data_IF_542421234265
#
_entry.id   IF_542421234265
#
_cell.length_a   1.000
_cell.length_b   1.000
_cell.length_c   1.000
_cell.angle_alpha   90.00
_cell.angle_beta   90.00
_cell.angle_gamma   90.00
#
_symmetry.space_group_name_H-M   'P 1'
#
loop_
_entity.id
_entity.type
_entity.pdbx_description
1 polymer ?
#
# COMPACT_ATOMS: atom_id res chain seq x y z
N UNK A 1 -29.67 56.97 40.38
CA UNK A 1 -30.15 58.49 40.61
C UNK A 1 -31.16 57.84 39.37
N UNK A 2 -32.29 58.47 39.57
CA UNK A 2 -33.39 58.40 38.57
C UNK A 2 -33.21 59.55 37.52
N UNK A 3 -33.46 59.46 36.30
CA UNK A 3 -33.51 60.75 35.86
C UNK A 3 -34.95 61.88 36.22
N UNK A 4 -34.98 62.79 35.93
CA UNK A 4 -36.33 63.38 36.46
C UNK A 4 -36.60 64.33 35.46
N UNK A 5 -37.90 64.80 35.05
CA UNK A 5 -38.97 65.34 33.86
C UNK A 5 -38.55 66.61 34.05
N UNK A 6 -38.29 67.57 33.23
CA UNK A 6 -37.89 68.72 33.36
C UNK A 6 -39.44 69.73 32.10
N UNK A 7 -39.44 70.81 32.99
CA UNK A 7 -40.53 71.82 31.80
C UNK A 7 -39.97 72.16 30.86
N UNK A 8 -38.43 72.29 31.10
CA UNK A 8 -37.56 73.36 30.05
C UNK A 8 -36.60 72.33 29.21
N UNK A 9 -36.55 72.28 28.15
CA UNK A 9 -35.14 71.12 27.38
C UNK A 9 -33.99 71.43 28.03
N UNK A 10 -33.64 69.86 28.39
CA UNK A 10 -32.32 69.68 29.42
C UNK A 10 -31.47 69.16 27.73
N UNK A 11 -30.30 69.92 27.89
CA UNK A 11 -28.93 69.23 27.19
C UNK A 11 -27.85 68.31 28.65
N UNK A 12 -27.82 67.07 28.24
CA UNK A 12 -27.26 66.47 28.22
C UNK A 12 -26.37 65.01 27.58
N UNK A 13 -25.67 64.69 28.58
CA UNK A 13 -24.58 63.59 27.75
C UNK A 13 -25.49 62.25 27.76
N UNK A 14 -25.81 61.33 27.05
CA UNK A 14 -26.54 60.42 26.81
C UNK A 14 -25.27 59.19 26.90
N UNK A 15 -25.34 58.14 27.50
CA UNK A 15 -24.69 56.99 27.01
C UNK A 15 -25.16 55.84 26.85
N UNK A 16 -24.89 55.33 25.46
CA UNK A 16 -25.83 54.35 24.88
C UNK A 16 -25.44 52.81 25.17
N UNK A 17 -26.45 52.06 25.06
CA UNK A 17 -25.94 50.06 24.94
C UNK A 17 -26.78 49.94 24.04
N UNK A 18 -25.97 48.49 23.59
CA UNK A 18 -26.80 47.47 23.19
C UNK A 18 -27.74 46.72 23.60
N UNK A 19 -28.58 45.85 22.72
CA UNK A 19 -29.76 45.18 23.44
C UNK A 19 -29.26 44.13 24.81
N UNK A 20 -27.73 44.09 24.48
CA UNK A 20 -27.54 42.78 25.76
C UNK A 20 -26.90 44.18 27.06
N UNK A 21 -27.36 45.33 26.79
CA UNK A 21 -26.58 46.43 27.79
C UNK A 21 -25.14 46.94 27.77
N UNK A 22 -24.43 46.42 26.32
CA UNK A 22 -22.97 46.97 26.15
C UNK A 22 -23.07 48.14 25.86
N UNK A 23 -22.14 48.87 26.50
CA UNK A 23 -21.75 50.28 26.14
C UNK A 23 -21.14 50.62 24.87
N UNK A 24 -22.01 51.43 23.66
CA UNK A 24 -21.68 51.56 22.47
C UNK A 24 -21.24 52.61 22.40
N UNK A 25 -21.23 54.13 23.27
CA UNK A 25 -20.67 55.16 22.67
C UNK A 25 -21.52 55.92 23.50
N UNK A 26 -21.09 57.40 23.56
CA UNK A 26 -21.88 58.41 24.19
C UNK A 26 -22.42 59.91 23.02
N UNK A 27 -23.51 60.27 23.47
CA UNK A 27 -24.08 61.41 22.58
C UNK A 27 -24.59 61.87 23.28
N UNK A 28 -23.61 64.02 23.20
CA UNK A 28 -24.70 64.86 23.61
C UNK A 28 -26.23 65.37 22.65
N UNK A 29 -27.34 65.10 23.33
CA UNK A 29 -28.28 65.38 22.88
C UNK A 29 -28.94 66.50 23.79
N UNK A 30 -29.81 67.01 23.50
CA UNK A 30 -31.14 68.43 24.01
C UNK A 30 -32.18 66.91 23.94
N UNK A 31 -32.75 67.08 25.64
CA UNK A 31 -34.30 65.99 26.15
C UNK A 31 -35.29 67.36 25.69
N UNK A 32 -36.25 67.32 25.07
CA UNK A 32 -37.59 68.10 25.01
C UNK A 32 -38.19 67.90 26.57
N UNK A 33 -38.74 69.23 26.78
CA UNK A 33 -39.50 69.41 27.30
C UNK A 33 -40.79 67.93 28.25
N UNK A 34 -40.64 67.57 29.33
CA UNK A 34 -41.87 66.63 29.36
C UNK A 34 -41.55 64.92 28.68
N UNK A 35 -40.14 64.71 28.27
CA UNK A 35 -40.08 63.44 27.88
C UNK A 35 -39.37 62.68 28.53
N UNK A 36 -39.25 61.43 28.15
CA UNK A 36 -38.11 60.54 29.07
C UNK A 36 -37.03 60.35 27.86
N UNK A 37 -36.26 59.76 28.77
CA UNK A 37 -34.57 59.62 27.80
C UNK A 37 -35.03 58.46 26.63
N UNK A 38 -34.22 58.58 25.46
CA UNK A 38 -34.47 57.81 24.27
C UNK A 38 -33.91 56.13 25.24
N UNK A 39 -35.03 55.46 23.96
CA UNK A 39 -34.41 53.42 24.93
C UNK A 39 -33.24 53.43 24.41
N UNK A 40 -32.71 52.91 25.69
CA UNK A 40 -31.22 52.19 25.36
C UNK A 40 -30.26 53.01 25.62
N UNK A 41 -30.31 54.50 26.26
CA UNK A 41 -29.62 55.29 26.89
C UNK A 41 -30.23 55.45 28.35
N UNK A 42 -28.97 55.67 28.75
CA UNK A 42 -28.50 56.53 30.42
C UNK A 42 -28.42 58.03 30.63
N UNK A 43 -28.37 58.71 31.62
CA UNK A 43 -27.66 59.38 32.07
C UNK A 43 -26.30 59.63 33.05
N UNK A 44 -26.48 58.20 32.96
CA UNK A 44 -25.39 57.67 34.31
C UNK A 44 -24.18 57.65 33.73
N UNK A 45 -22.94 57.80 33.58
CA UNK A 45 -21.60 58.40 32.82
C UNK A 45 -21.37 56.45 32.63
N UNK A 46 -20.75 55.97 31.71
CA UNK A 46 -19.75 54.67 31.66
C UNK A 46 -18.77 55.32 31.93
N UNK A 47 -17.42 55.00 33.13
CA UNK A 47 -16.05 54.79 33.44
C UNK A 47 -15.97 53.80 33.65
N UNK A 48 -15.68 52.96 32.32
CA UNK A 48 -14.59 51.28 32.96
C UNK A 48 -13.36 51.77 33.13
N UNK A 49 -12.01 51.05 34.22
CA UNK A 49 -11.22 51.33 34.76
C UNK A 49 -10.47 50.58 33.02
N UNK A 50 -9.02 50.78 32.79
CA UNK A 50 -8.17 50.82 31.84
C UNK A 50 -8.27 49.22 31.24
N UNK A 51 -8.57 48.79 30.08
CA UNK A 51 -8.76 47.78 29.59
C UNK A 51 -10.67 47.12 29.92
N UNK A 52 -11.59 47.74 30.25
CA UNK A 52 -12.64 47.59 30.33
C UNK A 52 -13.66 48.36 30.06
N UNK A 53 -15.02 47.51 29.67
CA UNK A 53 -16.25 47.78 29.29
C UNK A 53 -17.41 47.63 30.14
N UNK A 54 -18.35 48.76 30.14
CA UNK A 54 -19.65 48.88 30.91
C UNK A 54 -20.45 47.39 30.53
N UNK A 55 -21.36 47.05 31.06
CA UNK A 55 -22.92 46.57 30.47
C UNK A 55 -24.03 47.03 31.77
N UNK A 56 -24.92 48.28 30.96
CA UNK A 56 -25.81 48.36 31.96
C UNK A 56 -26.99 47.32 32.01
N UNK A 57 -26.94 47.47 33.63
CA UNK A 57 -27.87 46.18 33.85
C UNK A 57 -28.65 46.90 35.42
N UNK A 58 -29.87 46.78 35.28
CA UNK A 58 -30.67 46.87 36.64
C UNK A 58 -30.45 48.37 37.28
N UNK A 59 -29.99 49.15 36.34
CA UNK A 59 -29.66 50.72 36.07
C UNK A 59 -28.19 51.51 36.62
N UNK A 60 -27.57 50.33 36.71
CA UNK A 60 -26.41 50.60 37.15
C UNK A 60 -25.02 49.72 35.57
N UNK A 61 -23.59 50.73 35.81
CA UNK A 61 -22.89 49.70 35.28
C UNK A 61 -22.10 48.73 35.61
N UNK A 62 -22.14 47.38 35.31
CA UNK A 62 -21.06 46.68 35.39
C UNK A 62 -19.70 46.19 34.51
N UNK A 63 -18.72 47.14 35.08
CA UNK A 63 -17.37 46.10 34.35
C UNK A 63 -16.74 45.45 34.05
N UNK A 64 -16.58 45.06 32.88
CA UNK A 64 -16.15 43.43 33.09
C UNK A 64 -14.41 43.80 32.29
N UNK A 65 -14.10 43.07 31.70
CA UNK A 65 -12.63 43.03 30.82
C UNK A 65 -13.31 43.45 29.89
N UNK A 66 -12.75 44.10 28.85
CA UNK A 66 -12.90 44.22 27.46
C UNK A 66 -11.80 43.38 26.66
N UNK A 67 -11.99 42.51 26.35
CA UNK A 67 -11.55 40.80 26.19
C UNK A 67 -11.46 41.34 24.24
N UNK A 68 -12.32 42.19 23.84
CA UNK A 68 -12.31 42.45 22.06
C UNK A 68 -10.84 42.49 21.55
N UNK A 69 -10.52 42.58 20.18
CA UNK A 69 -9.18 42.56 19.69
C UNK A 69 -8.43 42.14 20.05
N UNK A 70 -8.27 40.75 21.33
CA UNK A 70 -7.80 40.27 21.73
C UNK A 70 -7.29 39.08 20.23
N UNK A 71 -5.80 38.90 19.75
CA UNK A 71 -5.41 38.38 18.93
C UNK A 71 -5.07 37.04 19.17
N UNK A 72 -5.52 35.41 18.65
CA UNK A 72 -5.04 34.59 18.32
C UNK A 72 -4.75 33.48 17.38
N UNK A 73 -4.15 32.72 17.37
CA UNK A 73 -3.98 31.71 15.94
C UNK A 73 -4.48 30.60 15.64
N UNK A 74 -4.72 30.01 14.66
CA UNK A 74 -4.49 28.63 14.34
C UNK A 74 -3.20 28.17 14.38
N UNK A 75 -3.17 27.15 14.55
CA UNK A 75 -1.71 26.14 14.08
C UNK A 75 -0.94 26.26 13.07
N UNK A 76 -1.26 26.81 12.08
CA UNK A 76 -1.11 27.36 10.53
C UNK A 76 -0.23 28.78 11.11
N UNK A 77 -0.32 29.77 11.92
CA UNK A 77 -0.36 30.98 11.77
C UNK A 77 -1.20 31.86 11.89
N UNK A 78 -2.55 31.39 11.32
CA UNK A 78 -3.66 32.45 10.39
C UNK A 78 -4.21 33.23 11.87
N UNK A 79 -4.29 34.62 11.53
CA UNK A 79 -4.77 35.03 12.84
C UNK A 79 -5.88 35.69 12.59
N UNK A 80 -6.69 35.78 13.62
CA UNK A 80 -8.31 35.87 13.93
C UNK A 80 -8.32 36.73 15.37
N UNK A 81 -9.01 37.31 15.73
CA UNK A 81 -9.51 38.74 16.87
C UNK A 81 -10.93 38.22 17.30
N UNK A 82 -10.96 38.29 18.87
CA UNK A 82 -12.25 38.29 19.57
C UNK A 82 -13.45 39.61 19.33
N UNK A 83 -14.11 39.20 18.71
CA UNK A 83 -15.49 40.78 18.19
C UNK A 83 -16.00 40.49 19.41
N UNK A 84 -16.66 39.83 20.56
CA UNK A 84 -17.69 39.98 21.37
C UNK A 84 -17.16 39.99 22.67
N UNK A 85 -17.60 40.30 23.40
CA UNK A 85 -17.59 40.07 24.93
C UNK A 85 -17.38 39.03 25.57
N UNK A 86 -18.49 38.49 25.31
CA UNK A 86 -18.90 37.14 25.35
C UNK A 86 -18.07 35.52 24.74
N UNK A 87 -17.25 35.99 23.97
CA UNK A 87 -16.70 34.86 23.23
C UNK A 87 -15.06 35.09 24.08
N UNK A 88 -14.34 33.85 24.18
CA UNK A 88 -13.13 33.51 24.62
C UNK A 88 -12.17 32.88 23.68
N UNK A 89 -10.83 32.81 23.82
CA UNK A 89 -9.90 32.54 23.26
C UNK A 89 -10.61 30.70 22.93
N UNK A 90 -10.68 30.13 21.42
CA UNK A 90 -11.33 28.87 21.59
C UNK A 90 -10.15 27.76 22.05
N UNK A 91 -10.39 26.48 22.81
CA UNK A 91 -9.47 25.74 23.15
C UNK A 91 -8.06 25.34 21.86
N UNK A 92 -8.60 25.45 20.98
CA UNK A 92 -7.87 25.30 19.39
C UNK A 92 -6.28 26.36 19.42
N UNK A 93 -7.74 27.91 19.79
CA UNK A 93 -6.74 29.08 19.68
C UNK A 93 -5.56 29.48 20.38
N UNK A 94 -4.52 29.71 19.64
CA UNK A 94 -2.99 29.77 20.05
C UNK A 94 -2.70 31.25 20.33
N UNK A 95 -2.42 31.97 22.03
CA UNK A 95 -2.20 32.82 22.02
C UNK A 95 -0.89 33.64 21.93
N UNK A 96 -0.02 32.62 22.02
CA UNK A 96 1.88 32.77 21.05
C UNK A 96 1.82 33.67 19.77
N UNK A 97 1.93 34.48 19.75
CA UNK A 97 2.78 35.74 18.45
C UNK A 97 3.46 34.49 17.72
N UNK A 98 2.78 34.07 16.37
CA UNK A 98 3.87 33.45 15.33
C UNK A 98 4.74 34.39 14.72
N UNK A 99 5.96 33.70 14.85
CA UNK A 99 7.30 34.50 14.26
C UNK A 99 7.07 34.89 12.42
N UNK A 100 7.76 35.57 12.20
CA UNK A 100 7.81 35.76 10.61
C UNK A 100 8.47 34.54 10.15
N UNK A 101 8.15 33.54 9.35
CA UNK A 101 8.73 32.59 8.65
C UNK A 101 9.77 32.86 7.24
N UNK A 102 10.71 31.98 7.76
CA UNK A 102 11.68 32.30 6.70
C UNK A 102 11.43 31.86 5.16
N UNK A 103 12.14 32.46 4.34
CA UNK A 103 11.46 31.88 2.90
C UNK A 103 11.81 30.49 2.03
N UNK A 104 10.74 30.05 1.95
CA UNK A 104 10.56 28.73 1.46
C UNK A 104 10.05 28.01 2.93
N UNK A 105 9.94 28.90 4.13
CA UNK A 105 9.28 27.84 5.02
C UNK A 105 7.84 27.85 5.29
N UNK A 106 7.18 26.99 6.08
CA UNK A 106 5.66 27.58 6.88
C UNK A 106 6.05 27.23 8.33
N UNK A 107 4.82 27.61 9.12
CA UNK A 107 4.84 27.90 10.70
C UNK A 107 3.77 26.60 11.03
N UNK A 108 4.40 25.63 11.66
CA UNK A 108 2.89 25.03 12.48
C UNK A 108 3.78 25.19 13.88
N UNK A 109 2.24 25.26 14.22
CA UNK A 109 2.62 25.33 15.95
C UNK A 109 2.14 23.46 16.55
N UNK A 110 3.11 23.04 17.53
CA UNK A 110 3.33 21.84 17.62
C UNK A 110 4.46 21.95 18.88
N UNK A 111 3.98 20.98 20.28
CA UNK A 111 4.54 21.09 21.27
C UNK A 111 4.61 22.40 22.33
N UNK A 112 3.32 23.08 21.90
CA UNK A 112 3.72 24.50 22.83
C UNK A 112 4.50 25.73 22.33
N UNK A 113 4.97 25.36 20.93
CA UNK A 113 6.06 26.31 20.24
C UNK A 113 5.84 26.14 18.66
N UNK A 114 6.28 27.54 18.32
CA UNK A 114 6.23 27.11 16.61
C UNK A 114 7.36 26.89 16.11
N UNK A 115 6.80 26.23 14.97
CA UNK A 115 8.46 25.38 14.57
C UNK A 115 8.08 26.18 12.86
N UNK A 116 9.61 26.05 12.47
CA UNK A 116 9.57 26.45 10.96
C UNK A 116 9.58 24.71 10.18
N UNK A 117 8.89 24.93 9.34
CA UNK A 117 8.86 23.46 8.13
C UNK A 117 9.34 24.20 6.88
N UNK A 118 9.95 23.05 5.98
CA UNK A 118 10.31 23.78 4.73
C UNK A 118 9.23 23.30 3.86
N UNK A 119 8.97 24.34 3.33
CA UNK A 119 7.80 24.02 2.37
C UNK A 119 8.41 23.39 1.01
N UNK A 120 7.48 22.01 0.94
CA UNK A 120 8.69 20.97 -0.13
C UNK A 120 7.17 20.86 -1.03
N UNK A 121 5.72 21.91 -1.25
CA UNK A 121 5.10 21.62 -2.06
C UNK A 121 5.85 21.99 -3.57
N UNK A 122 4.83 20.46 -4.27
CA UNK A 122 5.50 20.46 -5.78
C UNK A 122 6.70 20.04 -5.84
N UNK A 123 7.25 20.23 -4.62
CA UNK A 123 8.72 18.58 -4.99
C UNK A 123 8.05 17.41 -4.90
N UNK A 124 8.69 16.39 -5.70
CA UNK A 124 8.61 14.94 -5.91
C UNK A 124 9.13 14.98 -4.70
N UNK A 125 8.47 13.45 -4.27
CA UNK A 125 8.84 12.41 -3.11
C UNK A 125 8.63 11.00 -3.48
N UNK A 126 9.07 9.61 -3.60
CA UNK A 126 9.37 8.42 -3.91
C UNK A 126 9.15 7.57 -2.80
N UNK A 127 8.06 6.57 -3.22
CA UNK A 127 8.07 5.27 -2.17
C UNK A 127 9.35 4.36 -2.19
N UNK A 128 9.09 3.54 -1.75
CA UNK A 128 10.45 2.68 -1.48
C UNK A 128 10.69 1.82 -2.96
N UNK A 129 9.88 1.20 -3.82
CA UNK A 129 9.70 0.92 -5.07
C UNK A 129 10.29 1.96 -6.57
N UNK A 130 10.76 3.02 -5.87
CA UNK A 130 10.74 4.46 -6.93
C UNK A 130 9.41 4.64 -7.23
N UNK A 131 8.33 4.41 -7.01
CA UNK A 131 6.57 4.81 -7.15
C UNK A 131 6.60 6.54 -6.96
N UNK A 132 6.73 7.48 -8.22
CA UNK A 132 7.02 8.79 -7.75
C UNK A 132 5.39 9.88 -7.44
N UNK A 133 5.58 10.40 -6.34
CA UNK A 133 4.50 11.04 -6.06
C UNK A 133 5.22 12.63 -6.02
N UNK A 134 4.27 13.58 -5.44
CA UNK A 134 4.48 14.93 -5.47
C UNK A 134 3.38 15.56 -4.34
N UNK A 135 4.57 16.33 -3.49
CA UNK A 135 3.72 16.73 -2.41
C UNK A 135 2.38 18.05 -2.43
N UNK A 136 1.62 17.07 -2.10
CA UNK A 136 0.18 18.30 -2.05
C UNK A 136 -0.02 19.08 -1.34
N UNK A 137 0.45 20.17 -0.32
CA UNK A 137 0.38 21.14 0.85
C UNK A 137 1.62 21.32 1.48
N UNK A 138 1.69 22.51 2.31
CA UNK A 138 2.97 22.97 2.60
C UNK A 138 3.34 22.43 4.18
N UNK A 139 2.31 21.55 4.59
CA UNK A 139 2.00 20.95 5.89
C UNK A 139 2.43 19.47 5.63
N UNK A 140 2.91 18.87 4.54
CA UNK A 140 2.95 17.91 4.58
C UNK A 140 4.08 17.31 4.98
N UNK A 141 3.65 15.90 5.80
CA UNK A 141 5.01 14.94 6.26
C UNK A 141 4.69 13.71 5.55
N UNK A 142 6.13 13.24 5.21
CA UNK A 142 6.78 12.03 4.62
C UNK A 142 5.94 11.21 5.19
N UNK A 143 5.53 10.24 4.42
CA UNK A 143 5.49 9.04 5.08
C UNK A 143 6.29 8.11 5.17
N UNK A 144 6.13 7.01 6.58
CA UNK A 144 7.07 5.60 6.71
C UNK A 144 7.48 5.30 5.63
N UNK A 145 8.91 4.94 5.27
CA UNK A 145 9.48 4.28 3.76
C UNK A 145 9.52 5.31 1.69
N UNK A 146 9.22 6.43 2.30
CA UNK A 146 9.15 7.31 1.35
C UNK A 146 10.59 8.24 1.87
N UNK A 147 10.97 8.74 0.78
CA UNK A 147 12.46 9.59 0.40
C UNK A 147 12.09 10.70 -0.68
N UNK A 148 12.65 12.13 -0.43
CA UNK A 148 12.87 12.80 -1.33
C UNK A 148 13.90 12.44 -2.18
N UNK A 149 14.91 11.76 -1.81
CA UNK A 149 15.86 11.08 -2.51
C UNK A 149 15.20 10.31 -4.34
N UNK A 150 15.76 11.19 -5.25
CA UNK A 150 15.13 10.19 -6.65
C UNK A 150 16.39 9.16 -6.29
N UNK A 151 15.24 8.04 -7.20
CA UNK A 151 15.83 6.87 -7.48
C UNK A 151 17.11 6.66 -8.35
N UNK A 152 17.91 5.85 -7.89
CA UNK A 152 19.22 6.23 -9.14
C UNK A 152 18.60 5.43 -10.61
N UNK A 153 19.72 6.09 -11.64
CA UNK A 153 19.45 5.77 -13.31
C UNK A 153 19.10 4.04 -13.20
N UNK A 154 18.08 3.95 -14.01
CA UNK A 154 17.47 2.51 -14.53
C UNK A 154 18.50 2.00 -15.05
N UNK A 155 18.82 0.57 -14.87
CA UNK A 155 19.63 -0.63 -15.01
C UNK A 155 18.85 -1.51 -15.56
N UNK A 156 19.17 -2.07 -16.74
CA UNK A 156 18.01 -3.38 -17.67
C UNK A 156 18.71 -4.53 -16.79
N UNK A 157 17.41 -5.40 -16.08
CA UNK A 157 17.06 -6.55 -15.38
C UNK A 157 17.71 -6.20 -14.09
N UNK A 158 17.36 -4.73 -13.40
CA UNK A 158 17.20 -4.54 -12.03
C UNK A 158 16.38 -3.69 -11.79
N UNK A 159 15.84 -3.88 -10.79
CA UNK A 159 14.98 -2.63 -10.05
C UNK A 159 15.78 -2.01 -8.30
N UNK A 160 15.34 -0.77 -8.60
CA UNK A 160 15.83 -0.29 -7.42
C UNK A 160 14.89 0.06 -5.91
N UNK A 161 15.39 -0.10 -5.01
CA UNK A 161 14.63 -0.23 -4.01
C UNK A 161 15.29 0.72 -2.95
N UNK A 162 13.89 1.33 -1.91
CA UNK A 162 14.79 2.41 -0.94
C UNK A 162 15.28 1.10 0.29
N UNK A 163 15.99 1.59 1.13
CA UNK A 163 16.17 0.79 2.87
C UNK A 163 16.10 1.47 3.56
N UNK A 164 15.48 2.86 3.35
CA UNK A 164 15.11 3.94 4.67
C UNK A 164 16.41 5.02 4.63
N UNK A 165 17.57 4.35 4.54
CA UNK A 165 18.79 5.28 4.07
C UNK A 165 19.42 5.65 2.53
N UNK A 166 19.28 4.39 2.12
CA UNK A 166 19.84 4.69 0.42
C UNK A 166 19.23 3.84 -1.04
N UNK A 167 19.54 4.12 -1.94
CA UNK A 167 18.86 3.27 -2.93
C UNK A 167 19.63 2.30 -3.28
N UNK A 168 19.24 0.99 -3.00
CA UNK A 168 19.72 -0.72 -3.57
C UNK A 168 19.56 -0.96 -5.11
N UNK A 169 20.37 -1.57 -5.52
CA UNK A 169 19.90 -2.22 -6.93
C UNK A 169 19.53 -3.91 -6.78
N UNK A 170 18.48 -4.36 -7.28
CA UNK A 170 18.19 -5.79 -6.66
C UNK A 170 18.03 -6.49 -8.13
N UNK A 171 18.78 -7.39 -8.81
CA UNK A 171 18.69 -8.18 -9.65
C UNK A 171 16.73 -8.54 -9.95
N UNK A 172 16.20 -8.17 -11.06
CA UNK A 172 14.68 -8.58 -11.45
C UNK A 172 15.02 -10.01 -11.93
N UNK A 173 14.89 -11.04 -10.95
CA UNK A 173 14.08 -12.45 -11.39
C UNK A 173 12.89 -12.47 -11.23
N UNK A 174 12.00 -11.41 -11.12
CA UNK A 174 10.19 -12.01 -11.51
C UNK A 174 9.99 -12.64 -12.87
N UNK A 175 9.37 -13.31 -13.02
CA UNK A 175 8.99 -14.42 -14.37
C UNK A 175 10.18 -15.46 -14.58
N UNK A 176 10.71 -15.57 -13.76
CA UNK A 176 11.61 -16.53 -14.24
C UNK A 176 11.27 -18.13 -13.65
N UNK A 177 11.31 -18.87 -14.49
CA UNK A 177 11.42 -20.48 -13.94
C UNK A 177 12.55 -21.13 -12.95
N UNK A 178 12.53 -21.49 -11.99
CA UNK A 178 13.50 -21.93 -11.25
C UNK A 178 12.87 -23.74 -10.69
N UNK A 179 13.85 -24.50 -10.33
CA UNK A 179 13.39 -25.50 -10.31
C UNK A 179 13.72 -26.46 -8.94
N UNK A 180 13.44 -26.82 -8.18
CA UNK A 180 13.37 -27.40 -6.88
C UNK A 180 14.35 -28.46 -6.93
N UNK A 181 15.56 -28.47 -6.08
CA UNK A 181 16.34 -29.35 -5.93
C UNK A 181 16.47 -30.54 -5.58
N UNK A 182 15.03 -30.73 -5.21
CA UNK A 182 14.69 -32.05 -4.21
C UNK A 182 13.90 -33.04 -5.11
N UNK A 183 12.63 -32.43 -6.01
CA UNK A 183 11.26 -32.50 -6.16
C UNK A 183 11.68 -32.45 -7.75
N UNK A 184 12.70 -31.35 -8.26
CA UNK A 184 12.67 -30.86 -10.19
C UNK A 184 10.92 -29.96 -9.78
N UNK A 185 10.30 -30.18 -9.11
CA UNK A 185 8.74 -28.83 -9.50
C UNK A 185 9.62 -27.39 -10.30
N UNK A 186 8.76 -26.90 -10.93
CA UNK A 186 9.17 -25.50 -11.54
C UNK A 186 8.81 -24.62 -10.39
N UNK A 187 8.87 -23.40 -10.40
CA UNK A 187 8.96 -22.26 -9.35
C UNK A 187 8.69 -21.04 -10.57
N UNK A 188 8.12 -20.45 -11.08
CA UNK A 188 7.85 -18.85 -11.15
C UNK A 188 8.53 -18.11 -10.23
N UNK A 189 9.54 -17.34 -10.30
CA UNK A 189 9.80 -16.21 -9.46
C UNK A 189 8.81 -15.31 -9.34
N UNK A 190 7.88 -14.91 -8.32
CA UNK A 190 6.91 -13.64 -8.18
C UNK A 190 7.73 -12.44 -7.16
N UNK A 191 8.63 -12.81 -6.25
CA UNK A 191 8.79 -11.48 -5.49
C UNK A 191 10.21 -11.36 -5.82
N UNK A 192 10.83 -9.67 -5.81
CA UNK A 192 12.26 -9.08 -5.57
C UNK A 192 12.87 -9.69 -4.60
N UNK A 193 14.16 -10.45 -4.99
CA UNK A 193 15.40 -11.26 -4.50
C UNK A 193 16.39 -11.72 -5.42
N UNK A 194 16.90 -12.51 -4.29
CA UNK A 194 17.53 -13.89 -4.99
C UNK A 194 16.71 -15.11 -5.38
N UNK A 195 17.16 -15.92 -6.15
CA UNK A 195 16.58 -17.22 -6.28
C UNK A 195 16.19 -18.21 -4.51
N UNK A 196 14.98 -18.55 -4.58
CA UNK A 196 14.53 -19.24 -3.20
C UNK A 196 15.42 -20.26 -3.04
N UNK A 197 15.86 -20.68 -1.62
CA UNK A 197 16.98 -21.32 -1.12
C UNK A 197 15.87 -22.90 -1.44
N UNK A 198 17.29 -24.05 -1.98
CA UNK A 198 16.44 -25.64 -2.52
C UNK A 198 15.82 -25.21 -3.96
N UNK A 199 16.28 -23.80 -4.16
CA UNK A 199 16.03 -23.68 -6.14
C UNK A 199 17.35 -23.09 -6.93
N UNK A 200 17.00 -23.54 -8.06
CA UNK A 200 18.19 -23.76 -8.88
C UNK A 200 17.46 -23.13 -10.37
N UNK A 201 18.33 -22.39 -10.96
CA UNK A 201 18.00 -21.75 -12.67
C UNK A 201 18.73 -23.07 -13.70
N UNK A 202 18.83 -24.20 -13.43
CA UNK A 202 19.47 -24.88 -13.99
C UNK A 202 18.30 -25.77 -13.87
N UNK A 203 17.96 -26.28 -15.59
CA UNK A 203 16.76 -27.40 -16.19
C UNK A 203 17.04 -28.62 -15.60
N UNK A 204 16.18 -29.41 -14.35
CA UNK A 204 16.74 -30.78 -14.17
C UNK A 204 16.10 -31.69 -15.80
N UNK A 205 17.18 -32.80 -15.73
CA UNK A 205 16.68 -33.95 -16.77
C UNK A 205 15.89 -34.59 -15.94
N UNK A 206 15.35 -35.87 -16.69
CA UNK A 206 14.62 -37.09 -15.92
C UNK A 206 15.19 -37.30 -15.26
N UNK A 207 16.43 -38.07 -15.58
CA UNK A 207 17.09 -39.12 -14.19
C UNK A 207 18.24 -38.32 -13.95
N UNK A 208 17.84 -36.56 -13.64
CA UNK A 208 18.94 -35.77 -13.03
C UNK A 208 19.13 -36.19 -11.55
N UNK A 209 19.98 -36.05 -10.40
CA UNK A 209 19.74 -35.87 -9.24
C UNK A 209 20.63 -34.42 -8.96
N UNK A 210 20.30 -33.78 -7.99
CA UNK A 210 20.84 -32.31 -7.08
C UNK A 210 22.44 -33.11 -6.50
N UNK A 211 23.27 -32.52 -6.92
CA UNK A 211 24.23 -32.99 -6.29
C UNK A 211 25.12 -31.69 -4.85
N UNK A 212 24.23 -30.50 -4.76
CA UNK A 212 24.50 -29.80 -4.20
C UNK A 212 25.22 -28.60 -5.18
N UNK A 213 25.48 -28.42 -6.25
CA UNK A 213 25.48 -27.26 -6.80
C UNK A 213 25.37 -27.69 -8.25
N UNK A 214 25.09 -29.04 -9.17
CA UNK A 214 24.43 -29.55 -10.72
C UNK A 214 24.23 -30.53 -10.55
N UNK A 215 22.92 -30.71 -11.67
CA UNK A 215 22.41 -31.86 -11.89
C UNK A 215 23.66 -32.94 -12.45
N UNK A 216 22.90 -33.90 -11.48
CA UNK A 216 23.94 -34.99 -12.55
C UNK A 216 23.27 -36.44 -12.36
N UNK A 217 23.46 -36.85 -13.72
CA UNK A 217 22.72 -38.05 -14.55
C UNK A 217 22.66 -39.03 -13.45
N UNK A 218 21.72 -39.78 -13.10
CA UNK A 218 21.52 -40.62 -12.44
C UNK A 218 21.72 -42.22 -13.11
N UNK A 219 22.51 -43.05 -14.02
CA UNK A 219 23.12 -43.81 -14.48
C UNK A 219 21.98 -45.16 -14.33
N UNK A 220 22.00 -45.54 -13.02
CA UNK A 220 21.52 -46.20 -12.44
C UNK A 220 19.76 -46.71 -12.35
N UNK A 221 18.70 -45.07 -12.61
CA UNK A 221 17.44 -45.42 -12.78
C UNK A 221 17.60 -45.34 -14.07
N UNK A 222 18.37 -44.38 -15.11
CA UNK A 222 18.22 -44.50 -16.42
C UNK A 222 18.26 -45.76 -16.88
N UNK A 223 18.84 -46.48 -16.46
CA UNK A 223 19.25 -48.03 -17.21
C UNK A 223 18.43 -48.99 -16.53
N UNK A 224 17.82 -48.94 -15.37
CA UNK A 224 16.42 -49.69 -14.70
C UNK A 224 15.20 -48.91 -15.60
N UNK A 225 14.83 -47.91 -16.04
CA UNK A 225 13.91 -47.39 -16.34
C UNK A 225 13.94 -47.94 -17.80
N UNK A 226 15.01 -48.05 -18.43
CA UNK A 226 15.59 -48.78 -20.18
C UNK A 226 15.31 -50.20 -20.25
N UNK A 227 15.66 -50.93 -18.87
CA UNK A 227 15.68 -52.48 -18.76
C UNK A 227 13.65 -52.72 -18.64
N UNK A 228 13.60 -51.59 -17.97
CA UNK A 228 11.82 -51.85 -17.94
C UNK A 228 10.72 -51.57 -18.58
N UNK A 229 11.49 -50.83 -19.72
CA UNK A 229 10.51 -50.70 -20.73
C UNK A 229 11.09 -51.79 -21.70
N UNK A 230 12.21 -52.38 -21.85
CA UNK A 230 12.41 -53.73 -22.67
C UNK A 230 11.48 -54.68 -22.23
N UNK A 231 11.71 -54.83 -21.14
CA UNK A 231 10.98 -56.16 -20.87
C UNK A 231 9.47 -56.34 -20.85
N UNK A 232 8.87 -54.92 -20.72
CA UNK A 232 7.70 -54.69 -21.01
C UNK A 232 7.58 -54.77 -22.48
N UNK A 233 8.26 -54.13 -23.96
CA UNK A 233 8.20 -54.67 -25.04
C UNK A 233 7.77 -56.05 -24.97
N UNK A 234 9.19 -56.73 -24.59
CA UNK A 234 8.84 -58.52 -24.68
C UNK A 234 7.94 -59.03 -24.10
N UNK A 235 7.51 -58.72 -23.30
CA UNK A 235 6.07 -59.42 -22.63
C UNK A 235 4.74 -58.78 -24.04
N UNK A 236 4.57 -57.60 -23.85
CA UNK A 236 3.78 -57.38 -25.37
C UNK A 236 3.79 -58.37 -26.87
N UNK A 237 5.14 -58.76 -27.22
CA UNK A 237 5.58 -59.32 -28.19
C UNK A 237 4.81 -60.79 -27.93
N UNK A 238 5.46 -61.19 -26.74
CA UNK A 238 5.21 -62.62 -25.92
C UNK A 238 3.53 -62.88 -26.35
N UNK A 239 3.08 -61.95 -25.54
CA UNK A 239 1.51 -62.07 -25.40
C UNK A 239 0.65 -62.40 -26.87
N UNK A 240 1.44 -61.05 -27.76
CA UNK A 240 0.63 -61.32 -29.34
C UNK A 240 1.00 -62.36 -29.95
N UNK A 241 2.28 -62.79 -29.69
CA UNK A 241 2.69 -64.76 -30.28
C UNK A 241 1.71 -65.44 -30.08
N UNK A 242 1.64 -65.07 -29.00
CA UNK A 242 0.77 -66.47 -28.07
C UNK A 242 -0.61 -66.15 -28.09
N UNK A 243 -1.16 -65.14 -28.63
CA UNK A 243 -2.59 -65.18 -29.17
C UNK A 243 -2.70 -65.65 -30.79
N UNK A 244 -1.61 -65.37 -31.33
CA UNK A 244 -1.70 -65.59 -32.80
C UNK A 244 -1.23 -67.36 -32.99
N UNK A 245 -0.58 -67.83 -31.94
CA UNK A 245 -0.60 -69.15 -31.77
C UNK A 245 -1.74 -70.30 -31.39
N UNK A 246 -2.12 -69.35 -30.36
CA UNK A 246 -3.29 -69.96 -30.25
C UNK A 246 -4.28 -70.32 -31.07
N UNK A 247 -4.84 -69.24 -31.72
CA UNK A 247 -5.86 -69.26 -33.01
C UNK A 247 -5.51 -70.04 -33.79
N UNK A 248 -3.92 -70.29 -34.30
CA UNK A 248 -3.65 -71.13 -35.84
C UNK A 248 -3.65 -72.32 -34.81
N UNK A 249 -3.17 -72.67 -33.81
CA UNK A 249 -3.10 -73.99 -33.51
C UNK A 249 -4.82 -74.54 -32.69
N UNK A 250 -5.69 -73.86 -32.69
CA UNK A 250 -7.07 -74.37 -32.94
C UNK A 250 -7.29 -74.95 -33.59
N UNK A 251 -7.46 -73.96 -35.28
CA UNK A 251 -7.37 -74.15 -36.42
C UNK A 251 -6.96 -75.62 -36.70
N UNK A 252 -5.75 -76.15 -36.48
CA UNK A 252 -4.61 -77.03 -36.86
C UNK A 252 -5.25 -78.38 -36.19
N UNK A 253 -5.82 -78.46 -34.84
CA UNK A 253 -6.04 -79.40 -34.13
C UNK A 253 -8.01 -79.20 -33.95
N UNK A 254 -8.21 -78.86 -35.01
CA UNK A 254 -10.27 -78.94 -35.13
C UNK A 254 -9.54 -79.42 -36.71
N UNK A 255 -8.97 -79.84 -37.44
CA UNK A 255 -8.34 -80.39 -38.60
C UNK A 255 -8.90 -79.58 -39.65
N UNK A 256 -8.87 -78.28 -39.51
CA UNK A 256 -9.36 -76.97 -40.34
C UNK A 256 -8.44 -76.24 -40.89
N UNK A 257 -7.45 -76.54 -40.72
CA UNK A 257 -6.34 -75.43 -40.86
C UNK A 257 -5.55 -75.29 -42.87
N UNK A 258 -5.52 -74.45 -43.23
CA UNK A 258 -4.97 -74.56 -44.62
C UNK A 258 -3.33 -75.06 -44.45
N UNK A 259 -2.86 -75.28 -45.15
CA UNK A 259 -1.37 -75.45 -45.25
C UNK A 259 -0.28 -74.15 -44.90
N UNK A 260 -1.62 -73.15 -45.62
CA UNK A 260 -0.15 -71.84 -45.57
C UNK A 260 -0.74 -71.10 -43.51
N UNK A 261 -1.68 -71.69 -43.11
CA UNK A 261 -2.09 -71.38 -41.60
C UNK A 261 -1.32 -72.31 -40.69
N UNK A 262 -0.87 -73.54 -41.38
CA UNK A 262 0.02 -74.57 -40.55
C UNK A 262 1.35 -74.16 -40.86
N UNK A 263 1.94 -73.59 -42.26
CA UNK A 263 3.53 -73.32 -41.78
C UNK A 263 3.51 -71.85 -41.15
N UNK A 264 2.35 -70.89 -40.79
CA UNK A 264 2.88 -70.00 -40.15
C UNK A 264 2.66 -70.19 -38.58
N UNK A 265 1.80 -70.93 -38.45
CA UNK A 265 2.09 -71.74 -36.87
C UNK A 265 3.48 -71.71 -36.51
N UNK A 266 4.42 -72.56 -37.25
CA UNK A 266 5.50 -73.14 -37.18
C UNK A 266 6.48 -71.37 -37.09
N UNK A 267 6.12 -71.03 -38.10
CA UNK A 267 6.47 -69.23 -38.07
C UNK A 267 6.44 -68.44 -36.48
N UNK A 268 5.62 -68.68 -36.08
CA UNK A 268 4.82 -67.78 -35.11
C UNK A 268 5.78 -68.08 -33.84
N UNK A 269 6.09 -69.93 -33.78
CA UNK A 269 6.08 -70.48 -32.29
C UNK A 269 7.76 -70.00 -32.66
N UNK A 270 8.65 -70.28 -33.81
CA UNK A 270 10.08 -70.09 -33.91
C UNK A 270 9.98 -68.79 -33.17
N UNK A 271 9.11 -67.31 -33.87
CA UNK A 271 9.03 -66.19 -33.22
C UNK A 271 8.84 -66.03 -31.95
N UNK A 272 8.45 -66.74 -31.08
CA UNK A 272 7.85 -66.16 -29.62
C UNK A 272 9.07 -67.22 -28.98
N UNK A 273 9.31 -67.99 -29.56
CA UNK A 273 11.25 -68.47 -28.78
C UNK A 273 11.97 -67.67 -29.07
N UNK A 274 12.46 -67.07 -30.29
CA UNK A 274 13.16 -66.19 -30.33
C UNK A 274 12.96 -64.73 -29.56
N UNK A 275 11.61 -64.17 -29.62
CA UNK A 275 11.99 -63.34 -28.39
C UNK A 275 11.73 -63.54 -27.01
N UNK A 276 11.38 -64.64 -26.42
CA UNK A 276 11.15 -64.94 -25.33
C UNK A 276 13.50 -65.19 -25.13
N UNK A 277 14.36 -65.88 -25.82
CA UNK A 277 15.77 -65.36 -26.18
C UNK A 277 15.82 -64.52 -26.12
N UNK A 278 15.38 -63.12 -26.51
CA UNK A 278 15.96 -61.49 -26.73
C UNK A 278 16.86 -61.63 -25.26
N UNK A 279 17.76 -60.95 -25.54
CA UNK A 279 18.21 -60.59 -24.50
C UNK A 279 17.91 -58.88 -23.44
N UNK A 280 17.17 -58.77 -22.80
CA UNK A 280 16.65 -57.04 -22.50
C UNK A 280 17.73 -56.47 -21.59
N UNK A 281 19.19 -56.78 -21.30
CA UNK A 281 20.19 -56.10 -20.88
C UNK A 281 20.93 -55.01 -21.64
N UNK A 282 20.89 -55.32 -22.89
CA UNK A 282 21.65 -54.84 -24.01
C UNK A 282 21.21 -52.94 -23.92
N UNK A 283 22.00 -52.44 -24.35
CA UNK A 283 21.61 -50.80 -24.99
C UNK A 283 20.86 -51.01 -26.32
N UNK A 284 21.51 -51.75 -27.00
CA UNK A 284 20.52 -51.69 -28.33
C UNK A 284 20.46 -53.48 -28.71
N UNK A 285 18.99 -53.26 -28.63
CA UNK A 285 17.98 -54.71 -28.69
C UNK A 285 17.68 -54.64 -30.45
N UNK A 286 18.04 -55.68 -30.75
CA UNK A 286 17.64 -56.33 -32.24
C UNK A 286 16.10 -57.31 -31.74
N UNK A 287 15.09 -56.83 -31.72
CA UNK A 287 13.79 -57.56 -31.85
C UNK A 287 13.73 -58.72 -33.23
N UNK A 288 13.15 -59.96 -32.71
CA UNK A 288 13.06 -60.66 -33.86
C UNK A 288 12.21 -59.97 -34.91
N UNK A 289 12.23 -59.97 -36.12
CA UNK A 289 10.82 -59.69 -36.91
C UNK A 289 9.60 -60.43 -36.98
N UNK A 290 8.52 -59.75 -37.25
CA UNK A 290 7.07 -60.80 -36.85
C UNK A 290 7.00 -61.51 -38.52
N UNK A 291 6.62 -62.51 -38.37
CA UNK A 291 6.35 -63.74 -39.37
C UNK A 291 5.29 -63.10 -40.31
#
# INVERSE_FOLDING_TARGET
>A
MSFEFSGDPQAIWLYQYDENGVYIGSVFMAIPPNTGLPSRTTHIPCIPPDGQTGIFSNGEWQYIADVRGTPYWDEHGNGFVITSLNESVPDWGITVKPPVADTGFVLLYSGNEWQQIEDKTGQPFYESDGTKHIVSNSWFTLPDNCTFTAPPEVKPTFVTRWTGTEWIYIKDMRGLTVWNTTDKAPLTISELGPVPDGYTQLVPGEFDQWDGNTWVKDISAESEYKQAQAEQHKASLLTEASQQIAVLSYAVDSGQATEEESARLARWQVYRLAVNRTDTTLNDITWPEKP
#
